data_IF_267163708693
#
_entry.id   IF_267163708693
#
_cell.length_a   1.000
_cell.length_b   1.000
_cell.length_c   1.000
_cell.angle_alpha   90.00
_cell.angle_beta   90.00
_cell.angle_gamma   90.00
#
_symmetry.space_group_name_H-M   'P 1'
#
loop_
_entity.id
_entity.type
_entity.pdbx_description
1 polymer ?
#
# COMPACT_ATOMS: atom_id res chain seq x y z
N UNK A 1 22.93 -8.07 6.56
CA UNK A 1 21.97 -6.86 5.90
C UNK A 1 20.66 -7.49 6.38
N UNK A 2 19.62 -5.82 6.98
CA UNK A 2 18.62 -5.84 7.46
C UNK A 2 17.81 -5.32 6.30
N UNK A 3 16.48 -5.97 6.33
CA UNK A 3 15.34 -5.34 5.32
C UNK A 3 15.24 -4.30 5.32
N UNK A 4 15.08 -3.35 6.05
CA UNK A 4 15.28 -1.96 6.18
C UNK A 4 16.27 -1.46 6.08
N UNK A 5 17.68 -1.65 5.83
CA UNK A 5 19.08 -0.96 5.36
C UNK A 5 18.51 -1.27 3.72
N UNK A 6 18.56 -2.50 3.07
CA UNK A 6 18.22 -2.81 1.76
C UNK A 6 17.25 -2.04 1.49
N UNK A 7 15.90 -1.39 1.71
CA UNK A 7 14.89 -1.15 1.09
C UNK A 7 15.16 0.53 1.27
N UNK A 8 16.00 0.90 1.76
CA UNK A 8 16.97 2.59 1.83
C UNK A 8 17.77 2.42 1.00
N UNK A 9 18.38 1.18 0.55
CA UNK A 9 19.58 1.68 -0.33
C UNK A 9 18.84 1.25 -1.74
N UNK A 10 17.65 0.45 -1.89
CA UNK A 10 16.61 0.94 -2.76
C UNK A 10 16.55 2.05 -3.24
N UNK A 11 16.43 3.13 -2.72
CA UNK A 11 15.89 4.18 -2.69
C UNK A 11 14.43 4.48 -1.73
N UNK A 12 13.82 3.52 -1.21
CA UNK A 12 12.68 3.43 -0.51
C UNK A 12 13.04 4.30 0.82
N UNK A 13 11.70 5.06 0.82
CA UNK A 13 11.48 5.83 2.24
C UNK A 13 10.88 5.19 3.30
N UNK A 14 11.38 4.18 4.45
CA UNK A 14 11.35 3.12 5.21
C UNK A 14 10.57 3.98 6.48
N UNK A 15 9.44 3.74 6.72
CA UNK A 15 8.62 4.17 8.35
C UNK A 15 8.77 2.26 8.81
N UNK A 16 9.54 2.67 9.76
CA UNK A 16 9.66 1.25 10.80
C UNK A 16 8.58 1.27 11.93
N UNK A 17 7.34 0.21 12.03
CA UNK A 17 6.74 0.59 13.06
C UNK A 17 6.68 -0.69 14.48
N UNK A 18 7.40 -0.90 15.05
CA UNK A 18 7.95 -1.63 16.19
C UNK A 18 6.47 -2.49 17.17
N UNK A 19 5.44 -1.79 16.85
CA UNK A 19 4.42 -1.86 17.76
C UNK A 19 3.04 -2.73 16.82
N UNK A 20 2.66 -3.41 16.54
CA UNK A 20 1.31 -3.83 15.99
C UNK A 20 0.03 -3.72 16.11
N UNK A 21 0.23 -2.77 17.39
CA UNK A 21 -1.40 -1.90 17.82
C UNK A 21 -0.99 -0.78 17.02
N UNK A 22 0.31 0.02 16.73
CA UNK A 22 -0.01 0.94 16.07
C UNK A 22 0.34 1.49 14.41
N UNK A 23 0.23 -0.01 13.84
CA UNK A 23 0.75 -0.09 12.55
C UNK A 23 -0.70 0.45 11.72
N UNK A 24 -1.65 0.08 11.88
CA UNK A 24 -2.74 0.70 11.23
C UNK A 24 -3.23 2.39 11.37
N UNK A 25 -2.87 3.00 12.40
CA UNK A 25 -2.87 4.63 12.72
C UNK A 25 -1.80 4.57 11.90
N UNK A 26 -0.48 4.11 11.78
CA UNK A 26 0.88 4.74 10.78
C UNK A 26 0.41 4.92 9.60
N UNK A 27 -0.44 3.81 8.91
CA UNK A 27 -0.68 3.54 7.82
C UNK A 27 -1.35 4.94 7.38
N UNK A 28 -2.71 4.96 8.60
CA UNK A 28 -3.53 6.29 8.00
C UNK A 28 -2.77 7.70 7.71
N UNK A 29 -1.66 7.49 8.86
CA UNK A 29 -1.11 8.88 8.86
C UNK A 29 0.33 8.78 7.37
N UNK A 30 1.04 8.48 7.48
CA UNK A 30 1.86 7.90 6.69
C UNK A 30 1.31 7.62 5.31
N UNK A 31 0.07 7.38 5.04
CA UNK A 31 -0.38 6.68 3.87
C UNK A 31 0.45 6.17 2.13
N UNK A 32 1.27 4.96 2.80
CA UNK A 32 2.43 4.37 2.52
C UNK A 32 1.89 3.60 1.19
N UNK A 33 2.89 3.83 -0.28
CA UNK A 33 2.54 3.21 -1.32
C UNK A 33 2.44 1.75 -1.32
N UNK A 34 3.30 0.98 -0.17
CA UNK A 34 3.01 -0.60 0.07
C UNK A 34 3.68 -0.46 1.26
N UNK A 35 3.13 -1.73 2.11
CA UNK A 35 2.98 -1.95 3.67
C UNK A 35 3.63 -3.33 3.62
N UNK A 36 4.80 -3.66 4.45
CA UNK A 36 5.08 -5.29 4.70
C UNK A 36 5.17 -5.39 6.03
N UNK A 37 4.19 -6.39 6.53
CA UNK A 37 3.96 -6.69 7.65
C UNK A 37 4.32 -8.05 7.98
N UNK A 38 5.30 -8.13 8.89
CA UNK A 38 6.00 -9.64 9.90
C UNK A 38 5.05 -10.41 10.54
N UNK A 39 5.06 -11.74 10.01
CA UNK A 39 4.25 -12.29 10.71
C UNK A 39 4.48 -13.00 11.98
N UNK A 40 5.72 -12.60 12.94
CA UNK A 40 6.20 -12.66 13.94
C UNK A 40 5.14 -11.88 14.79
N UNK A 41 4.45 -10.72 14.73
CA UNK A 41 3.91 -9.93 15.72
C UNK A 41 2.82 -11.12 16.49
N UNK A 42 3.26 -11.15 17.52
CA UNK A 42 2.53 -11.93 18.50
C UNK A 42 1.13 -12.11 18.74
N UNK A 43 0.63 -10.47 19.09
CA UNK A 43 -0.78 -9.96 18.80
C UNK A 43 -0.59 -8.45 18.51
N UNK A 44 -1.51 -7.66 17.83
CA UNK A 44 -2.36 -8.13 16.85
C UNK A 44 -1.91 -9.48 15.59
N UNK A 45 -3.18 -10.44 15.12
CA UNK A 45 -2.10 -11.27 14.30
C UNK A 45 -2.15 -10.10 13.16
N UNK A 46 -1.34 -10.69 12.15
CA UNK A 46 -1.07 -9.74 10.49
C UNK A 46 -2.75 -9.66 9.58
N UNK A 47 -3.39 -11.19 10.16
CA UNK A 47 -4.56 -10.93 9.47
C UNK A 47 -5.60 -9.64 9.61
N UNK A 48 -5.59 -9.71 11.28
CA UNK A 48 -6.52 -8.85 11.90
C UNK A 48 -6.53 -7.44 10.84
N UNK A 49 -5.20 -7.24 10.96
CA UNK A 49 -4.06 -5.74 10.81
C UNK A 49 -4.70 -5.60 8.76
N UNK A 50 -4.43 -6.59 8.57
CA UNK A 50 -4.62 -6.43 6.80
C UNK A 50 -6.62 -6.20 6.71
N UNK A 51 -7.24 -6.83 7.57
CA UNK A 51 -8.47 -6.88 7.30
C UNK A 51 -8.90 -5.24 7.68
N UNK A 52 -8.12 -4.82 8.67
CA UNK A 52 -8.17 -2.84 9.00
C UNK A 52 -8.00 -2.22 7.59
N UNK A 53 -6.69 -2.63 7.41
CA UNK A 53 -6.47 -2.09 6.10
C UNK A 53 -7.54 -2.30 4.65
N UNK A 54 -7.97 -3.46 4.50
CA UNK A 54 -8.69 -3.58 3.29
C UNK A 54 -10.02 -3.13 3.44
N UNK A 55 -10.77 -2.86 4.81
CA UNK A 55 -11.87 -2.65 5.18
C UNK A 55 -11.88 -1.12 4.99
N UNK A 56 -10.83 -0.12 4.89
CA UNK A 56 -11.15 0.89 4.77
C UNK A 56 -10.97 2.03 3.48
N UNK A 57 -11.90 2.70 3.21
CA UNK A 57 -11.59 3.25 1.29
C UNK A 57 -10.15 3.78 1.32
N UNK A 58 -9.61 4.64 2.26
CA UNK A 58 -8.30 5.13 2.01
C UNK A 58 -7.34 4.09 2.06
N UNK A 59 -7.25 3.25 2.86
CA UNK A 59 -6.29 2.37 2.84
C UNK A 59 -6.35 0.97 1.93
N UNK A 60 -7.68 0.77 1.39
CA UNK A 60 -7.80 -0.63 0.97
C UNK A 60 -7.09 -0.63 -0.22
N UNK A 61 -6.45 -0.25 -0.76
CA UNK A 61 -5.52 -0.20 -2.28
C UNK A 61 -4.52 -0.30 -2.10
N UNK A 62 -3.83 -0.10 -0.57
CA UNK A 62 -2.56 -0.20 -0.28
C UNK A 62 -2.21 -1.58 -0.79
N UNK A 63 -0.93 -2.09 -1.25
CA UNK A 63 0.24 -3.18 -1.79
C UNK A 63 -0.10 -3.88 0.06
N UNK A 64 -0.39 -4.87 0.46
CA UNK A 64 -0.05 -5.49 1.72
C UNK A 64 0.73 -6.98 1.58
N UNK A 65 2.18 -6.56 1.82
CA UNK A 65 3.21 -8.01 1.89
C UNK A 65 3.05 -9.00 3.13
N UNK A 66 3.36 -10.18 2.95
CA UNK A 66 3.88 -10.74 4.46
C UNK A 66 4.91 -11.40 4.67
N UNK A 67 5.60 -10.88 5.58
CA UNK A 67 7.19 -11.63 5.57
C UNK A 67 7.03 -12.47 6.95
N UNK A 68 7.64 -13.76 6.41
CA UNK A 68 7.40 -14.67 7.27
C UNK A 68 8.60 -15.97 6.86
N UNK A 69 8.64 -15.97 8.35
CA UNK A 69 9.77 -17.44 8.58
C UNK A 69 8.94 -19.05 8.39
N UNK A 70 7.90 -18.70 8.38
CA UNK A 70 6.79 -19.62 8.48
C UNK A 70 5.73 -20.08 7.95
N UNK A 71 6.30 -20.76 6.59
CA UNK A 71 5.39 -20.65 5.42
C UNK A 71 4.25 -21.95 5.78
N UNK A 72 3.55 -22.02 6.52
CA UNK A 72 2.50 -22.84 6.93
C UNK A 72 1.53 -22.53 5.77
N UNK A 73 1.14 -23.32 5.12
CA UNK A 73 -0.31 -23.20 3.67
C UNK A 73 -1.23 -22.39 4.26
N UNK A 74 -1.75 -22.60 5.49
CA UNK A 74 -3.49 -22.45 5.78
C UNK A 74 -3.06 -20.86 6.10
N UNK A 75 -1.75 -20.36 6.72
CA UNK A 75 -1.53 -18.87 6.70
C UNK A 75 -1.51 -18.35 5.45
N UNK A 76 -0.83 -18.76 4.51
CA UNK A 76 -0.86 -17.95 3.04
C UNK A 76 -2.17 -17.51 2.90
N UNK A 77 -2.64 -19.06 2.35
CA UNK A 77 -4.39 -19.54 1.91
C UNK A 77 -5.01 -17.73 2.54
N UNK A 78 -5.06 -17.91 4.08
CA UNK A 78 -5.81 -16.97 4.09
C UNK A 78 -5.53 -15.26 4.81
N UNK A 79 -4.48 -15.23 4.25
CA UNK A 79 -3.13 -14.15 3.69
C UNK A 79 -4.06 -13.70 2.47
N UNK A 80 -3.84 -14.59 1.29
CA UNK A 80 -4.22 -14.18 0.09
C UNK A 80 -6.06 -13.97 -0.06
N UNK A 81 -6.89 -14.86 1.12
CA UNK A 81 -8.25 -14.66 0.86
C UNK A 81 -8.86 -13.39 1.96
N UNK A 82 -7.71 -12.75 2.66
CA UNK A 82 -7.75 -11.49 3.21
C UNK A 82 -7.86 -10.52 2.25
N UNK A 83 -7.06 -10.18 1.19
CA UNK A 83 -6.65 -9.32 0.26
C UNK A 83 -5.29 -9.23 0.53
N UNK A 84 -4.34 -9.89 0.98
CA UNK A 84 -2.83 -9.74 1.22
C UNK A 84 -2.14 -9.85 -0.54
N UNK A 85 -1.23 -9.24 -1.22
CA UNK A 85 -0.61 -9.24 -2.29
C UNK A 85 0.12 -10.31 -2.58
N UNK A 86 1.13 -10.19 -1.82
CA UNK A 86 2.11 -11.49 -1.60
C UNK A 86 3.12 -11.51 -0.32
N UNK A 87 3.40 -12.68 -0.29
CA UNK A 87 4.95 -12.81 1.08
C UNK A 87 5.84 -13.05 0.43
N UNK A 88 7.01 -12.45 1.82
CA UNK A 88 8.52 -12.72 1.23
C UNK A 88 8.95 -13.79 2.13
N UNK A 89 9.50 -14.86 1.88
CA UNK A 89 9.64 -15.82 2.63
C UNK A 89 10.93 -15.38 3.57
N UNK A 90 11.30 -15.85 5.09
CA UNK A 90 12.88 -15.64 5.32
C UNK A 90 13.34 -17.16 5.32
N UNK A 91 14.25 -17.10 5.01
CA UNK A 91 15.19 -16.07 4.75
C UNK A 91 14.64 -15.32 3.23
N UNK A 92 15.53 -14.20 3.23
CA UNK A 92 14.95 -13.37 1.82
C UNK A 92 16.17 -13.37 1.04
N UNK A 93 16.06 -13.43 -0.41
CA UNK A 93 17.20 -12.73 -1.31
C UNK A 93 16.97 -11.20 -1.87
N UNK A 94 17.90 -10.48 -1.62
CA UNK A 94 17.50 -9.14 -1.96
C UNK A 94 17.16 -8.73 -3.49
N UNK A 95 17.19 -9.68 -4.55
CA UNK A 95 16.88 -9.89 -5.99
C UNK A 95 15.49 -10.44 -5.81
N UNK A 96 14.91 -11.06 -5.18
CA UNK A 96 13.59 -11.31 -5.19
C UNK A 96 12.58 -10.42 -4.50
N UNK A 97 12.82 -9.80 -3.28
CA UNK A 97 12.62 -8.87 -2.80
C UNK A 97 11.96 -7.45 -3.40
N UNK A 98 13.33 -6.99 -4.00
CA UNK A 98 13.66 -6.19 -5.05
C UNK A 98 12.67 -6.39 -6.20
N UNK A 99 12.41 -7.65 -7.02
CA UNK A 99 11.53 -7.87 -8.35
C UNK A 99 10.07 -7.75 -8.17
N UNK A 100 9.77 -8.37 -6.70
CA UNK A 100 7.99 -8.38 -6.34
C UNK A 100 8.08 -7.36 -5.93
N UNK A 101 8.84 -5.99 -5.35
CA UNK A 101 8.15 -4.82 -5.12
C UNK A 101 8.58 -3.78 -5.90
N UNK A 102 9.22 -3.66 -7.19
CA UNK A 102 9.20 -3.44 -8.42
C UNK A 102 7.87 -3.53 -9.26
N UNK A 103 7.38 -4.90 -9.61
CA UNK A 103 6.00 -5.60 -10.18
C UNK A 103 5.02 -4.87 -9.50
N UNK A 104 4.84 -5.09 -8.25
CA UNK A 104 3.48 -4.29 -7.71
C UNK A 104 3.75 -2.83 -7.96
N UNK A 105 4.43 -1.97 -7.83
CA UNK A 105 4.61 -0.84 -7.75
C UNK A 105 4.56 -0.51 -9.49
N UNK A 106 5.16 -0.85 -10.80
CA UNK A 106 4.56 -0.70 -11.79
C UNK A 106 3.56 -0.78 -11.97
N UNK A 107 2.31 -1.91 -11.67
CA UNK A 107 0.96 -2.40 -11.70
C UNK A 107 0.40 -1.13 -11.03
N UNK A 108 0.60 -0.85 -9.55
CA UNK A 108 -0.57 0.41 -9.15
C UNK A 108 -0.15 1.62 -9.80
N UNK A 109 1.26 2.26 -10.67
CA UNK A 109 1.52 2.65 -11.54
C UNK A 109 0.79 3.46 -12.31
N UNK A 110 0.72 1.91 -13.39
CA UNK A 110 -0.45 1.92 -14.80
C UNK A 110 -1.90 1.99 -14.24
N UNK A 111 -2.02 1.35 -13.20
CA UNK A 111 -3.53 1.58 -12.90
C UNK A 111 -4.10 2.88 -12.69
N UNK A 112 -3.00 3.66 -11.37
CA UNK A 112 -3.38 5.45 -11.32
C UNK A 112 -3.80 6.01 -12.83
N UNK A 113 -2.38 5.74 -13.57
CA UNK A 113 -2.02 6.45 -14.69
C UNK A 113 -3.61 6.16 -15.68
N UNK A 114 -4.25 4.93 -15.59
CA UNK A 114 -5.71 4.91 -16.46
C UNK A 114 -6.76 5.20 -15.67
N UNK A 115 -6.40 5.12 -14.75
CA UNK A 115 -7.34 6.16 -13.88
C UNK A 115 -7.68 7.82 -13.97
N UNK A 116 -6.44 8.18 -14.23
CA UNK A 116 -6.35 9.78 -14.67
C UNK A 116 -6.87 9.45 -15.98
N UNK A 117 -6.90 8.88 -16.57
CA UNK A 117 -6.94 8.34 -18.31
C UNK A 117 -9.23 8.70 -18.07
N UNK A 118 -9.23 8.03 -17.25
CA UNK A 118 -11.23 8.16 -16.67
C UNK A 118 -11.42 9.31 -16.97
N UNK A 119 -10.49 10.18 -15.83
CA UNK A 119 -11.14 11.44 -14.93
C UNK A 119 -11.15 12.38 -16.04
N UNK A 120 -10.66 12.58 -17.57
CA UNK A 120 -10.48 13.24 -18.73
C UNK A 120 -11.14 12.96 -20.19
N UNK A 121 -12.12 13.72 -20.64
CA UNK A 121 -12.53 13.43 -22.31
C UNK A 121 -10.88 13.33 -22.91
N UNK A 122 -10.80 12.31 -23.68
CA UNK A 122 -10.13 12.51 -24.49
C UNK A 122 -9.94 13.35 -25.52
N UNK A 123 -10.98 14.03 -26.42
CA UNK A 123 -11.14 14.69 -26.99
C UNK A 123 -11.02 16.18 -26.74
N UNK A 124 -11.58 16.88 -25.62
CA UNK A 124 -11.95 18.03 -25.21
C UNK A 124 -10.93 18.07 -23.93
N UNK A 125 -10.04 17.57 -23.08
CA UNK A 125 -9.22 17.73 -21.88
C UNK A 125 -10.27 17.83 -20.53
N UNK A 126 -11.75 18.48 -20.94
CA UNK A 126 -12.82 18.25 -20.28
C UNK A 126 -13.00 16.92 -19.15
N UNK A 127 -13.57 17.39 -17.98
CA UNK A 127 -13.69 15.72 -17.21
C UNK A 127 -14.93 15.38 -17.55
N UNK A 128 -14.79 13.73 -17.63
CA UNK A 128 -15.86 13.37 -17.93
C UNK A 128 -16.89 12.82 -16.75
N UNK A 129 -18.10 12.77 -17.46
CA UNK A 129 -19.61 12.80 -17.22
C UNK A 129 -19.47 11.56 -15.40
N UNK A 130 -18.35 10.74 -15.43
CA UNK A 130 -18.50 9.67 -14.11
C UNK A 130 -17.37 10.80 -13.08
N UNK A 131 -17.45 11.80 -13.74
CA UNK A 131 -16.98 12.93 -11.93
C UNK A 131 -17.90 13.44 -12.00
N UNK A 132 -18.88 13.44 -12.94
CA UNK A 132 -20.29 14.78 -12.46
C UNK A 132 -21.55 14.05 -11.47
N UNK A 133 -21.30 12.63 -12.19
CA UNK A 133 -22.39 11.95 -11.73
C UNK A 133 -21.93 10.66 -10.91
N UNK A 134 -21.01 10.13 -10.87
CA UNK A 134 -20.54 8.81 -10.21
C UNK A 134 -20.27 9.11 -8.66
N UNK A 135 -20.61 8.63 -7.51
CA UNK A 135 -20.39 8.34 -6.08
C UNK A 135 -18.81 7.89 -6.29
N UNK A 136 -17.50 8.59 -6.22
CA UNK A 136 -16.78 8.31 -5.78
C UNK A 136 -16.31 7.68 -4.43
N UNK A 137 -16.38 6.55 -4.04
CA UNK A 137 -16.12 5.61 -3.12
C UNK A 137 -14.62 6.13 -2.95
N UNK A 138 -14.15 7.06 -2.06
CA UNK A 138 -12.85 7.87 -1.94
C UNK A 138 -12.29 8.80 -2.24
N UNK A 139 -12.09 10.57 -2.06
CA UNK A 139 -11.93 11.74 -2.69
C UNK A 139 -10.96 11.26 -3.58
N UNK A 140 -11.55 12.60 -4.83
CA UNK A 140 -10.28 13.41 -5.59
C UNK A 140 -10.23 14.26 -5.10
N UNK A 141 -8.83 14.16 -4.45
CA UNK A 141 -8.38 16.00 -5.03
C UNK A 141 -7.13 16.16 -5.75
N UNK A 142 -7.72 16.73 -6.84
CA UNK A 142 -7.29 17.10 -7.83
C UNK A 142 -6.35 18.16 -7.47
N UNK A 143 -4.59 17.84 -7.81
CA UNK A 143 -3.31 18.79 -7.32
C UNK A 143 -3.07 17.99 -8.86
N UNK A 144 -2.44 18.83 -9.37
CA UNK A 144 -1.14 18.75 -10.64
C UNK A 144 0.02 18.66 -9.87
N UNK A 145 1.09 18.61 -10.55
CA UNK A 145 2.49 17.86 -9.98
C UNK A 145 3.09 18.47 -9.48
N UNK A 146 3.18 19.54 -7.96
CA UNK A 146 4.11 19.30 -6.89
C UNK A 146 3.18 18.45 -5.58
N UNK A 147 4.58 17.90 -4.78
CA UNK A 147 4.57 16.80 -3.93
C UNK A 147 4.49 18.00 -2.94
N UNK A 148 3.76 17.65 -1.66
CA UNK A 148 3.44 18.51 -0.53
C UNK A 148 3.24 19.69 -0.58
N UNK A 149 1.63 19.10 -0.02
CA UNK A 149 1.01 20.56 1.16
C UNK A 149 0.34 19.63 2.18
N UNK A 150 1.60 20.00 3.14
CA UNK A 150 1.27 19.49 4.88
C UNK A 150 0.11 20.86 4.57
N UNK A 151 -0.81 20.50 5.09
CA UNK A 151 -1.89 22.08 5.92
C UNK A 151 -1.87 21.57 7.17
N UNK A 152 -1.00 22.37 7.79
CA UNK A 152 -1.18 22.52 9.64
C UNK A 152 -1.60 23.86 9.46
N UNK A 153 -2.99 24.07 9.73
CA UNK A 153 -3.66 24.67 10.55
C UNK A 153 -3.72 24.88 11.74
N UNK A 154 -2.55 25.60 13.05
CA UNK A 154 -2.87 25.94 14.01
C UNK A 154 -2.84 26.94 14.29
N UNK A 155 -4.01 27.17 14.69
CA UNK A 155 -4.45 28.87 15.54
C UNK A 155 -3.49 28.35 16.19
#
# INVERSE_FOLDING_TARGET
MSLISFLESEGYEVVHVHHAASVVDEIYRESPDIAVLCTRLQQPRCHDILGKIKSAPSTRDIPVFFLSSRTARSHLRKGFESGMHDYISMPWFPEEVSARLQNIRQLCDKLRELEGLLVRDYLTGAYNRKVFHGSFPGGVVVGAPAWRAHFSHHD
#
